data_IF_245319808868
#
_entry.id   IF_245319808868
#
_cell.length_a   1.000
_cell.length_b   1.000
_cell.length_c   1.000
_cell.angle_alpha   90.00
_cell.angle_beta   90.00
_cell.angle_gamma   90.00
#
_symmetry.space_group_name_H-M   'P 1'
#
loop_
_entity.id
_entity.type
_entity.pdbx_description
1 polymer ?
#
# COMPACT_ATOMS: atom_id res chain seq x y z
N UNK A 1 9.64 11.95 -11.98
CA UNK A 1 8.60 12.21 -10.95
C UNK A 1 8.79 13.19 -10.16
N UNK A 2 7.78 14.10 -10.01
CA UNK A 2 7.97 15.37 -9.66
C UNK A 2 7.32 15.27 -8.24
N UNK A 3 7.95 16.55 -7.29
CA UNK A 3 7.93 16.22 -5.56
C UNK A 3 6.57 15.83 -5.33
N UNK A 4 5.61 16.14 -5.51
CA UNK A 4 4.18 15.46 -5.30
C UNK A 4 4.36 13.64 -5.27
N UNK A 5 5.03 13.57 -6.42
CA UNK A 5 4.69 11.64 -6.41
C UNK A 5 5.67 11.36 -5.52
N UNK A 6 7.00 12.34 -4.95
CA UNK A 6 7.64 11.74 -4.32
C UNK A 6 7.10 11.77 -3.13
N UNK A 7 6.80 12.33 -2.44
CA UNK A 7 6.13 12.53 -1.08
C UNK A 7 4.70 11.11 -0.79
N UNK A 8 3.85 11.64 -2.02
CA UNK A 8 2.86 10.53 -2.05
C UNK A 8 3.27 8.99 -2.02
N UNK A 9 4.86 8.79 -2.54
CA UNK A 9 5.66 7.57 -2.50
C UNK A 9 5.96 6.98 -1.33
N UNK A 10 6.63 8.25 -0.30
CA UNK A 10 7.01 7.99 0.52
C UNK A 10 6.00 7.94 1.81
N UNK A 11 4.60 8.69 1.71
CA UNK A 11 3.45 8.71 2.30
C UNK A 11 2.82 7.33 2.35
N UNK A 12 3.16 6.51 1.26
CA UNK A 12 2.47 5.27 0.79
C UNK A 12 3.55 4.18 1.54
N UNK A 13 4.64 4.33 2.09
CA UNK A 13 5.34 3.62 2.30
C UNK A 13 5.53 3.59 3.95
N UNK A 14 5.30 4.51 4.38
CA UNK A 14 4.86 5.04 5.92
C UNK A 14 3.91 4.34 6.55
N UNK A 15 2.67 4.44 5.75
CA UNK A 15 1.32 4.35 5.75
C UNK A 15 1.38 2.98 6.15
N UNK A 16 1.63 2.31 5.04
CA UNK A 16 1.82 0.48 4.98
C UNK A 16 3.09 0.04 6.24
N UNK A 17 3.99 0.27 6.41
CA UNK A 17 4.82 0.23 7.34
C UNK A 17 4.49 0.39 8.51
N UNK A 18 3.73 1.26 9.15
CA UNK A 18 2.81 1.72 10.32
C UNK A 18 2.02 0.80 10.46
N UNK A 19 0.86 0.29 9.51
CA UNK A 19 -0.04 -0.91 9.46
C UNK A 19 0.44 -1.88 9.95
N UNK A 20 1.77 -2.35 9.16
CA UNK A 20 2.68 -3.86 9.93
C UNK A 20 2.81 -3.61 11.37
N UNK A 21 3.62 -2.65 11.66
CA UNK A 21 4.00 -2.45 13.41
C UNK A 21 2.73 -2.15 13.90
N UNK A 22 1.65 -1.88 13.47
CA UNK A 22 0.54 -1.70 14.27
C UNK A 22 -0.20 -3.27 14.77
N UNK A 23 0.07 -4.06 13.67
CA UNK A 23 -0.67 -5.22 13.55
C UNK A 23 0.35 -6.42 14.56
N UNK A 24 1.73 -5.94 14.33
CA UNK A 24 2.47 -7.27 15.11
C UNK A 24 2.42 -6.41 16.35
N UNK A 25 2.33 -5.10 16.76
CA UNK A 25 2.26 -4.69 18.45
C UNK A 25 0.89 -5.09 19.34
N UNK A 26 0.44 -5.48 18.13
CA UNK A 26 -1.28 -6.00 19.34
C UNK A 26 -1.27 -7.20 18.96
N UNK A 27 -0.56 -8.15 19.20
CA UNK A 27 -0.14 -9.27 18.44
C UNK A 27 -1.56 -9.92 18.29
N UNK A 28 -2.18 -9.22 16.79
CA UNK A 28 -2.61 -9.70 15.58
C UNK A 28 -2.04 -9.83 13.86
N UNK A 29 -0.85 -10.38 14.10
CA UNK A 29 0.19 -10.99 13.20
C UNK A 29 -0.59 -11.55 11.95
N UNK A 30 -1.40 -10.25 11.22
CA UNK A 30 -2.20 -11.05 9.72
C UNK A 30 -1.71 -10.93 8.37
N UNK A 31 -1.32 -12.72 7.92
CA UNK A 31 -0.32 -12.52 7.10
C UNK A 31 -1.04 -11.86 5.81
N UNK A 32 -1.53 -12.73 5.67
CA UNK A 32 -2.37 -11.33 4.30
C UNK A 32 -2.28 -10.35 4.55
N UNK A 33 -2.80 -9.53 5.39
CA UNK A 33 -2.63 -8.27 5.48
C UNK A 33 -0.77 -7.83 5.01
N UNK A 34 -0.19 -8.32 5.90
CA UNK A 34 1.12 -8.60 6.17
C UNK A 34 2.06 -8.03 4.70
N UNK A 35 1.95 -9.55 3.97
CA UNK A 35 1.89 -9.57 2.78
C UNK A 35 1.11 -8.61 1.53
N UNK A 36 0.28 -8.21 1.55
CA UNK A 36 -0.51 -7.13 1.06
C UNK A 36 0.41 -5.35 1.05
N UNK A 37 0.44 -5.47 2.05
CA UNK A 37 1.29 -4.21 2.79
C UNK A 37 3.02 -4.14 2.36
N UNK A 38 3.65 -5.12 2.46
CA UNK A 38 4.84 -5.56 1.85
C UNK A 38 4.91 -5.22 0.17
N UNK A 39 4.38 -5.67 -0.54
CA UNK A 39 4.09 -5.26 -1.65
C UNK A 39 3.85 -4.09 -1.91
N UNK A 40 3.29 -3.00 -1.90
CA UNK A 40 3.15 -1.85 -1.13
C UNK A 40 4.43 -1.17 -1.05
N UNK A 41 4.92 -1.30 0.03
CA UNK A 41 6.61 -1.23 0.60
C UNK A 41 6.95 -1.47 -0.87
N UNK A 42 7.23 -2.65 -1.30
CA UNK A 42 8.36 -2.56 -1.97
C UNK A 42 8.05 -2.29 -3.55
N UNK A 43 7.06 -1.84 -3.86
CA UNK A 43 6.61 -1.06 -5.04
C UNK A 43 6.81 0.13 -4.62
N UNK A 44 6.67 0.74 -3.50
CA UNK A 44 6.93 2.46 -3.24
C UNK A 44 8.66 2.69 -3.17
N UNK A 45 9.24 1.73 -2.92
CA UNK A 45 10.52 2.00 -2.21
C UNK A 45 11.27 1.33 -4.54
N UNK A 46 10.59 0.79 -4.84
CA UNK A 46 11.09 0.87 -6.16
C UNK A 46 11.39 2.00 -7.49
N UNK A 47 10.38 2.12 -7.03
CA UNK A 47 9.69 3.76 -7.12
C UNK A 47 10.58 4.76 -6.80
N UNK A 48 10.93 5.00 -5.72
CA UNK A 48 12.15 5.58 -5.18
C UNK A 48 13.40 5.47 -6.19
N UNK A 49 13.88 4.39 -6.29
CA UNK A 49 15.19 3.90 -6.62
C UNK A 49 15.44 4.02 -7.85
N UNK A 50 14.35 3.33 -8.46
CA UNK A 50 14.78 2.40 -10.04
C UNK A 50 13.16 3.48 -10.98
N UNK A 51 14.35 4.55 -11.48
CA UNK A 51 13.26 5.32 -12.33
C UNK A 51 12.39 4.64 -13.81
N UNK A 52 12.48 3.52 -14.18
CA UNK A 52 11.86 2.55 -15.05
C UNK A 52 10.26 2.03 -13.97
N UNK A 53 10.28 2.48 -12.85
CA UNK A 53 9.34 1.74 -12.20
C UNK A 53 8.37 2.96 -11.72
N UNK A 54 8.93 4.18 -11.83
CA UNK A 54 8.13 5.31 -12.04
C UNK A 54 7.07 6.05 -13.54
N UNK A 55 5.99 4.35 -13.45
CA UNK A 55 5.19 4.19 -14.06
C UNK A 55 3.80 3.96 -13.58
N UNK A 56 2.46 4.75 -14.06
CA UNK A 56 0.97 4.70 -13.35
C UNK A 56 0.89 3.35 -12.99
N UNK A 57 1.04 2.16 -13.86
CA UNK A 57 1.23 0.59 -14.17
C UNK A 57 1.70 0.31 -12.58
N UNK A 58 2.71 0.57 -12.24
CA UNK A 58 3.39 0.25 -11.10
C UNK A 58 2.24 -0.01 -9.31
N UNK A 59 2.14 1.33 -9.43
CA UNK A 59 0.85 1.57 -7.95
C UNK A 59 -0.19 0.75 -8.80
N UNK A 60 -0.41 1.27 -9.49
CA UNK A 60 -2.27 0.31 -9.32
C UNK A 60 -2.01 -1.24 -9.39
N UNK A 61 -0.82 -1.65 -10.19
CA UNK A 61 -0.57 -3.56 -9.92
C UNK A 61 -0.64 -3.46 -8.06
N UNK A 62 0.02 -2.85 -7.59
CA UNK A 62 0.72 -3.00 -6.16
C UNK A 62 -0.71 -2.84 -5.31
N UNK A 63 -1.27 -1.91 -5.85
CA UNK A 63 -2.22 -1.73 -4.94
C UNK A 63 -3.75 -2.93 -5.10
N UNK A 64 -3.60 -3.31 -6.68
CA UNK A 64 -4.74 -4.60 -6.58
C UNK A 64 -3.94 -5.80 -5.79
N UNK A 65 -2.82 -6.15 -6.15
CA UNK A 65 -2.44 -7.41 -5.38
C UNK A 65 -2.95 -7.11 -4.04
N UNK A 66 -2.14 -5.73 -3.07
CA UNK A 66 -3.05 -5.59 -1.35
C UNK A 66 -4.21 -5.77 -1.55
N UNK A 67 -5.16 -5.33 -2.80
CA UNK A 67 -6.68 -5.16 -2.36
C UNK A 67 -7.14 -6.81 -2.54
N UNK A 68 -6.51 -7.45 -3.15
CA UNK A 68 -6.63 -8.99 -3.50
C UNK A 68 -6.74 -9.80 -1.85
N UNK A 69 -5.40 -8.79 -1.54
CA UNK A 69 -4.69 -10.22 -0.37
C UNK A 69 -5.69 -9.86 0.60
N UNK A 70 -5.88 -8.62 0.86
CA UNK A 70 -6.76 -7.64 2.10
C UNK A 70 -8.52 -8.37 1.74
N UNK A 71 -8.75 -8.37 0.80
CA UNK A 71 -10.63 -8.71 0.82
C UNK A 71 -10.57 -10.06 0.96
N UNK A 72 -9.23 -11.21 0.68
CA UNK A 72 -9.04 -12.64 0.74
C UNK A 72 -9.06 -12.58 2.66
N UNK A 73 -8.50 -11.64 3.32
CA UNK A 73 -8.31 -11.89 4.52
C UNK A 73 -9.62 -11.36 5.45
N UNK A 74 -10.26 -10.12 4.49
CA UNK A 74 -11.64 -9.73 5.50
C UNK A 74 -12.84 -11.25 5.33
N UNK A 75 -12.91 -11.86 4.11
CA UNK A 75 -13.22 -12.69 3.80
C UNK A 75 -13.05 -13.86 5.18
N UNK A 76 -12.33 -14.62 5.33
CA UNK A 76 -11.49 -15.33 6.20
C UNK A 76 -11.43 -15.09 7.22
N UNK A 77 -11.47 -13.89 7.74
CA UNK A 77 -11.28 -13.73 9.39
C UNK A 77 -12.21 -12.75 9.97
N UNK A 78 -12.83 -11.83 9.10
CA UNK A 78 -13.42 -10.77 9.22
C UNK A 78 -12.37 -9.00 9.29
N UNK A 79 -13.47 -8.23 9.43
CA UNK A 79 -12.38 -7.07 9.66
C UNK A 79 -12.74 -5.95 10.49
N UNK A 80 -11.46 -5.35 11.65
CA UNK A 80 -12.03 -4.80 12.23
C UNK A 80 -11.83 -2.84 12.13
N UNK A 81 -12.30 -1.84 12.63
CA UNK A 81 -12.83 -0.67 11.38
C UNK A 81 -11.61 -0.03 11.61
N UNK A 82 -10.37 -0.35 12.36
CA UNK A 82 -9.13 0.37 11.81
C UNK A 82 -8.47 -0.30 10.60
N UNK A 83 -8.84 -1.64 10.57
CA UNK A 83 -8.25 -2.38 9.44
C UNK A 83 -8.72 -1.60 8.05
N UNK A 84 -10.03 -1.35 8.05
CA UNK A 84 -11.06 -0.71 7.10
C UNK A 84 -10.22 0.59 6.92
N UNK A 85 -10.25 1.31 7.75
CA UNK A 85 -9.49 2.67 7.49
C UNK A 85 -8.38 2.41 6.41
N UNK A 86 -7.49 1.84 6.80
CA UNK A 86 -6.59 1.58 6.71
C UNK A 86 -6.02 1.29 5.42
N UNK A 87 -6.93 -0.15 5.20
CA UNK A 87 -7.06 -0.27 3.28
C UNK A 87 -7.42 0.80 2.41
N UNK A 88 -8.46 1.35 2.65
CA UNK A 88 -9.31 2.72 2.38
C UNK A 88 -8.45 3.41 1.59
N UNK A 89 -7.59 4.07 2.70
CA UNK A 89 -6.66 4.68 2.66
C UNK A 89 -5.14 4.41 2.04
N UNK A 90 -4.88 3.24 1.89
CA UNK A 90 -3.88 2.74 0.97
C UNK A 90 -4.49 2.87 -0.63
N UNK A 91 -5.48 2.41 -0.73
CA UNK A 91 -6.18 2.77 -1.89
C UNK A 91 -6.14 3.59 -2.28
N UNK A 92 -6.54 5.01 -1.70
CA UNK A 92 -6.88 6.04 -2.51
C UNK A 92 -5.17 6.94 -2.65
N UNK A 93 -4.70 6.58 -1.63
CA UNK A 93 -2.99 6.92 -1.80
C UNK A 93 -2.07 6.58 -3.26
N UNK A 94 -2.58 5.04 -3.49
CA UNK A 94 -2.08 4.69 -4.91
C UNK A 94 -2.61 5.10 -5.89
N UNK A 95 -4.05 5.16 -5.83
CA UNK A 95 -4.51 5.79 -6.99
C UNK A 95 -4.70 7.34 -7.50
N UNK A 96 -3.79 8.42 -6.24
CA UNK A 96 -3.55 9.49 -6.36
C UNK A 96 -1.85 9.50 -6.76
N UNK A 97 -0.73 8.80 -6.36
CA UNK A 97 -0.07 8.13 -6.82
C UNK A 97 0.19 7.79 -7.97
N UNK A 98 -1.14 7.23 -8.62
CA UNK A 98 -1.33 6.34 -10.10
C UNK A 98 -1.29 7.80 -10.77
N UNK A 99 -1.98 8.75 -10.58
CA UNK A 99 -2.80 9.82 -11.51
C UNK A 99 -1.52 11.06 -11.32
N UNK A 100 -0.57 10.71 -10.48
CA UNK A 100 1.03 12.09 -10.42
C UNK A 100 1.58 11.39 -11.14
N UNK A 101 1.76 10.50 -11.63
CA UNK A 101 2.60 9.59 -12.39
C UNK A 101 2.18 9.79 -14.23
N UNK A 102 1.20 10.11 -14.26
CA UNK A 102 0.25 10.44 -15.98
C UNK A 102 0.68 11.97 -16.18
N UNK A 103 1.19 12.70 -15.45
CA UNK A 103 1.17 14.03 -15.55
C UNK A 103 2.60 14.02 -15.57
#
# INVERSE_FOLDING_TARGET
>A
MGTLGRVLTIVVALVNLGDIVLHVAIDQAEPLRIAGNVVVIAAAVGMLVVAALRKPAVPIVAGSVSLVLNLVFIVTSGIGGLGAVLIALTTILLALLAGSLRR
#
